data_IF_530976013381
#
_entry.id   IF_530976013381
#
_cell.length_a   1.000
_cell.length_b   1.000
_cell.length_c   1.000
_cell.angle_alpha   90.00
_cell.angle_beta   90.00
_cell.angle_gamma   90.00
#
_symmetry.space_group_name_H-M   'P 1'
#
loop_
_entity.id
_entity.type
_entity.pdbx_description
1 polymer ?
#
# COMPACT_ATOMS: atom_id res chain seq x y z
N UNK A 1 -21.36 -5.20 -13.32
CA UNK A 1 -20.17 -5.60 -13.45
C UNK A 1 -19.98 -6.50 -14.10
N UNK A 2 -19.96 -6.54 -15.38
CA UNK A 2 -19.74 -7.64 -16.47
C UNK A 2 -18.67 -8.51 -16.50
N UNK A 3 -18.35 -9.90 -16.23
CA UNK A 3 -17.73 -10.72 -15.87
C UNK A 3 -16.66 -10.45 -16.70
N UNK A 4 -17.09 -11.00 -18.07
CA UNK A 4 -16.28 -10.93 -19.51
C UNK A 4 -15.66 -9.89 -19.63
N UNK A 5 -15.37 -8.79 -19.02
CA UNK A 5 -14.87 -7.19 -19.27
C UNK A 5 -13.72 -6.96 -17.87
N UNK A 6 -13.92 -7.69 -17.03
CA UNK A 6 -13.59 -7.09 -15.60
C UNK A 6 -11.90 -7.73 -15.60
N UNK A 7 -11.59 -8.08 -16.65
CA UNK A 7 -9.78 -8.18 -17.34
C UNK A 7 -9.02 -6.83 -17.83
N UNK A 8 -9.61 -5.91 -17.93
CA UNK A 8 -9.46 -5.22 -19.19
C UNK A 8 -9.60 -3.97 -18.73
N UNK A 9 -7.63 -3.56 -18.46
CA UNK A 9 -7.28 -2.30 -17.83
C UNK A 9 -7.56 -1.10 -18.87
N UNK A 10 -8.35 -0.14 -17.29
CA UNK A 10 -9.02 1.15 -18.03
C UNK A 10 -8.04 2.14 -17.71
N UNK A 11 -7.87 3.05 -18.57
CA UNK A 11 -7.26 4.55 -18.53
C UNK A 11 -7.72 5.45 -18.54
N UNK A 12 -8.00 6.68 -17.56
CA UNK A 12 -9.22 7.82 -18.03
C UNK A 12 -8.19 8.85 -18.44
N UNK A 13 -8.34 9.60 -19.53
CA UNK A 13 -7.16 10.69 -20.50
C UNK A 13 -8.06 11.88 -20.26
N UNK A 14 -7.23 12.75 -18.97
CA UNK A 14 -8.25 13.84 -18.57
C UNK A 14 -7.24 14.91 -19.00
N UNK A 15 -8.24 16.44 -19.01
CA UNK A 15 -7.36 17.67 -18.85
C UNK A 15 -7.91 18.16 -17.54
N UNK A 16 -8.44 17.47 -16.70
CA UNK A 16 -8.61 17.67 -15.65
C UNK A 16 -7.58 17.25 -14.59
N UNK A 17 -6.97 18.52 -13.81
CA UNK A 17 -5.71 18.18 -12.98
C UNK A 17 -6.11 18.37 -11.71
N UNK A 18 -7.51 18.35 -11.16
CA UNK A 18 -8.22 18.44 -9.19
C UNK A 18 -8.10 16.80 -8.96
N UNK A 19 -8.11 16.83 -7.71
CA UNK A 19 -7.47 15.56 -7.15
C UNK A 19 -8.56 14.98 -7.10
N UNK A 20 -9.72 15.74 -6.79
CA UNK A 20 -11.21 15.36 -6.73
C UNK A 20 -11.96 14.35 -7.96
N UNK A 21 -11.32 14.81 -8.94
CA UNK A 21 -11.50 13.70 -10.49
C UNK A 21 -10.84 12.95 -10.35
N UNK A 22 -9.29 12.99 -10.13
CA UNK A 22 -8.55 11.64 -10.14
C UNK A 22 -8.97 10.86 -8.88
N UNK A 23 -9.39 11.25 -8.04
CA UNK A 23 -10.13 10.17 -6.29
C UNK A 23 -11.47 9.42 -6.66
N UNK A 24 -12.34 10.59 -7.59
CA UNK A 24 -13.36 9.77 -8.27
C UNK A 24 -13.14 8.63 -9.59
N UNK A 25 -12.08 8.98 -10.56
CA UNK A 25 -12.02 8.33 -11.55
C UNK A 25 -11.31 6.74 -10.73
N UNK A 26 -10.48 6.66 -9.60
CA UNK A 26 -10.33 5.51 -9.42
C UNK A 26 -11.35 4.65 -8.51
N UNK A 27 -12.48 5.24 -7.63
CA UNK A 27 -13.56 4.98 -7.10
C UNK A 27 -14.21 4.04 -8.17
N UNK A 28 -14.67 4.67 -9.54
CA UNK A 28 -15.44 4.37 -10.48
C UNK A 28 -14.88 3.04 -11.52
N UNK A 29 -13.70 2.71 -10.88
CA UNK A 29 -12.47 1.52 -11.38
C UNK A 29 -11.86 1.69 -12.61
N UNK A 30 -11.17 2.78 -12.64
CA UNK A 30 -10.29 3.37 -13.52
C UNK A 30 -8.28 2.53 -12.91
N UNK A 31 -8.59 1.94 -13.45
CA UNK A 31 -6.75 1.37 -13.17
C UNK A 31 -5.72 2.37 -13.17
N UNK A 32 -5.74 3.60 -14.05
CA UNK A 32 -4.35 5.11 -14.04
C UNK A 32 -5.42 6.14 -14.56
N UNK A 33 -4.31 7.27 -14.37
CA UNK A 33 -5.54 8.43 -14.38
C UNK A 33 -4.07 9.32 -15.02
N UNK A 34 -4.23 10.02 -16.08
CA UNK A 34 -3.37 10.93 -17.17
C UNK A 34 -4.10 12.38 -17.69
N UNK A 35 -2.98 12.95 -16.94
CA UNK A 35 -3.42 14.33 -17.68
C UNK A 35 -3.26 14.61 -18.75
N UNK A 36 -3.75 15.32 -19.49
CA UNK A 36 -3.42 16.27 -20.83
C UNK A 36 -2.96 17.64 -20.65
N UNK A 37 -1.42 17.72 -21.17
CA UNK A 37 -1.07 17.03 -22.21
C UNK A 37 -0.02 15.94 -21.44
N UNK A 38 0.36 14.73 -22.46
CA UNK A 38 1.21 13.75 -21.93
C UNK A 38 1.92 13.11 -22.94
N UNK A 39 3.10 13.01 -22.52
CA UNK A 39 3.69 12.01 -23.39
C UNK A 39 3.44 11.06 -23.93
N UNK A 40 3.06 10.91 -25.68
CA UNK A 40 3.07 9.17 -26.23
C UNK A 40 4.09 8.72 -26.02
N UNK A 41 5.51 8.43 -25.48
CA UNK A 41 5.66 7.42 -24.51
C UNK A 41 5.41 7.04 -23.47
N UNK A 42 5.13 8.39 -22.84
CA UNK A 42 4.52 7.62 -21.22
C UNK A 42 3.14 6.65 -21.24
N UNK A 43 2.55 7.27 -22.06
CA UNK A 43 1.14 6.42 -22.32
C UNK A 43 1.19 5.01 -23.06
N UNK A 44 2.60 4.53 -24.01
CA UNK A 44 3.06 3.64 -23.90
C UNK A 44 3.62 2.76 -23.21
N UNK A 45 4.53 2.96 -22.83
CA UNK A 45 5.05 2.54 -21.28
C UNK A 45 4.25 1.89 -20.19
N UNK A 46 3.05 3.21 -19.80
CA UNK A 46 1.98 2.81 -18.78
C UNK A 46 1.52 1.37 -19.36
N UNK A 47 0.75 1.49 -20.76
CA UNK A 47 -0.02 0.60 -21.16
C UNK A 47 0.69 -0.70 -21.29
N UNK A 48 1.99 -0.84 -22.23
CA UNK A 48 2.87 -2.09 -21.97
C UNK A 48 3.26 -3.08 -21.00
N UNK A 49 3.62 -2.27 -19.96
CA UNK A 49 3.89 -2.45 -18.49
C UNK A 49 2.43 -2.89 -17.90
N UNK A 50 1.23 -2.82 -18.15
CA UNK A 50 -0.15 -3.13 -17.64
C UNK A 50 -0.46 -4.26 -18.45
N UNK A 51 -0.16 -4.63 -19.51
CA UNK A 51 -0.77 -5.49 -21.06
C UNK A 51 0.35 -6.81 -20.47
N UNK A 52 1.50 -6.76 -20.05
CA UNK A 52 2.43 -7.28 -19.75
C UNK A 52 1.97 -8.07 -17.73
N UNK A 53 1.52 -7.40 -17.10
CA UNK A 53 0.97 -7.92 -16.05
C UNK A 53 -0.53 -8.49 -16.23
N UNK A 54 -1.80 -8.39 -16.82
CA UNK A 54 -2.81 -8.30 -17.56
C UNK A 54 -2.15 -10.22 -17.89
N UNK A 55 -1.34 -10.42 -19.24
CA UNK A 55 -1.14 -11.31 -19.83
C UNK A 55 -0.40 -12.21 -18.90
N UNK A 56 -0.06 -12.28 -18.07
CA UNK A 56 0.85 -12.88 -17.29
C UNK A 56 -0.23 -13.51 -15.73
N UNK A 57 -1.43 -12.65 -15.80
CA UNK A 57 -2.40 -13.06 -15.16
C UNK A 57 -3.36 -14.33 -15.40
N UNK A 58 -3.75 -13.85 -17.11
CA UNK A 58 -4.06 -14.63 -18.12
C UNK A 58 -3.75 -15.99 -18.27
N UNK A 59 -2.54 -15.52 -18.46
CA UNK A 59 -2.30 -17.42 -18.89
C UNK A 59 -1.69 -18.21 -18.04
N UNK A 60 -1.78 -18.00 -16.68
CA UNK A 60 -1.74 -18.68 -15.89
C UNK A 60 -2.78 -18.96 -15.06
N UNK A 61 -4.01 -18.76 -15.49
CA UNK A 61 -5.20 -19.31 -14.87
C UNK A 61 -5.56 -20.84 -15.71
N UNK A 62 -4.87 -21.20 -16.43
CA UNK A 62 -5.05 -22.44 -17.18
C UNK A 62 -4.86 -23.67 -17.00
N UNK A 63 -3.47 -23.42 -16.36
CA UNK A 63 -2.63 -24.87 -16.08
C UNK A 63 -2.11 -24.71 -14.55
N UNK A 64 -2.53 -25.53 -13.61
CA UNK A 64 -1.95 -25.89 -12.48
C UNK A 64 -0.59 -26.44 -12.66
N UNK A 65 0.20 -26.13 -12.39
CA UNK A 65 1.43 -26.63 -12.19
C UNK A 65 3.05 -26.32 -12.73
N UNK A 66 3.41 -25.89 -12.44
CA UNK A 66 4.83 -25.46 -11.17
C UNK A 66 5.24 -24.66 -10.69
N UNK A 67 4.26 -22.98 -11.43
CA UNK A 67 4.41 -21.73 -11.35
C UNK A 67 4.25 -21.16 -9.90
N UNK A 68 3.15 -21.61 -9.30
CA UNK A 68 3.53 -21.24 -8.03
C UNK A 68 4.22 -21.17 -7.07
N UNK A 69 5.64 -22.08 -7.32
CA UNK A 69 6.72 -21.84 -5.99
C UNK A 69 7.66 -20.64 -6.48
N UNK A 70 7.78 -20.14 -7.79
CA UNK A 70 8.55 -19.27 -8.33
C UNK A 70 7.26 -17.66 -7.89
N UNK A 71 6.31 -17.75 -8.41
CA UNK A 71 5.49 -16.64 -7.70
C UNK A 71 5.53 -16.14 -6.40
N UNK A 72 5.21 -17.62 -5.57
CA UNK A 72 5.61 -17.81 -4.09
C UNK A 72 7.37 -16.82 -3.04
N UNK A 73 7.84 -17.33 -4.06
CA UNK A 73 9.23 -17.05 -3.46
C UNK A 73 9.71 -15.63 -4.27
N UNK A 74 9.12 -15.16 -5.20
CA UNK A 74 8.94 -13.52 -6.02
C UNK A 74 8.15 -13.06 -4.93
N UNK A 75 7.30 -13.05 -4.63
CA UNK A 75 6.51 -12.68 -3.71
C UNK A 75 6.34 -12.29 -2.58
N UNK A 76 7.04 -13.37 -2.16
CA UNK A 76 7.96 -13.21 -0.69
C UNK A 76 8.80 -12.26 -0.47
N UNK A 77 9.91 -12.08 -1.57
CA UNK A 77 11.24 -11.27 -1.68
C UNK A 77 10.50 -10.54 -1.74
N UNK A 78 9.35 -9.62 -2.51
CA UNK A 78 8.74 -8.45 -2.99
C UNK A 78 8.27 -7.95 -1.20
N UNK A 79 7.81 -8.71 -1.09
CA UNK A 79 7.38 -8.52 0.63
C UNK A 79 8.28 -8.16 1.83
N UNK A 80 9.81 -9.26 1.53
CA UNK A 80 10.48 -8.78 2.81
C UNK A 80 11.20 -7.74 2.26
N UNK A 81 10.90 -7.21 1.46
CA UNK A 81 12.05 -5.63 0.76
C UNK A 81 10.93 -4.80 1.50
N UNK A 82 10.05 -4.88 0.82
CA UNK A 82 8.72 -4.13 1.35
C UNK A 82 8.95 -3.78 2.56
N UNK A 83 8.83 -4.73 3.55
CA UNK A 83 8.55 -4.46 5.01
C UNK A 83 9.80 -4.08 6.01
N UNK A 84 11.53 -4.19 5.32
CA UNK A 84 12.52 -3.88 5.36
C UNK A 84 12.34 -2.18 4.98
N UNK A 85 12.06 -1.60 4.29
CA UNK A 85 12.41 -0.73 3.48
C UNK A 85 10.91 0.28 4.34
N UNK A 86 9.87 -0.16 4.96
CA UNK A 86 9.09 0.86 5.57
C UNK A 86 9.49 0.54 7.13
N UNK A 87 10.43 -0.59 7.58
CA UNK A 87 10.74 -0.60 9.23
C UNK A 87 11.92 -0.06 9.11
N UNK A 88 12.62 0.47 8.08
CA UNK A 88 13.86 1.56 8.07
C UNK A 88 12.98 2.76 8.59
N UNK A 89 12.02 3.07 7.61
CA UNK A 89 11.45 4.53 7.50
C UNK A 89 10.47 4.50 8.79
N UNK A 90 10.32 3.71 10.09
CA UNK A 90 9.27 3.47 10.68
C UNK A 90 9.24 5.09 11.17
N UNK A 91 9.97 5.79 11.12
CA UNK A 91 9.89 6.76 12.32
C UNK A 91 9.95 8.16 11.64
N UNK A 92 10.26 7.89 10.19
CA UNK A 92 9.98 8.94 9.27
C UNK A 92 8.56 9.68 8.85
N UNK A 93 8.24 10.85 9.56
CA UNK A 93 6.99 11.30 9.70
C UNK A 93 6.76 12.04 8.18
N UNK A 94 7.62 12.11 7.39
CA UNK A 94 7.86 12.19 6.01
C UNK A 94 7.81 11.49 4.78
N UNK A 95 7.87 10.38 5.21
CA UNK A 95 7.91 9.17 4.48
C UNK A 95 7.00 8.90 3.63
N UNK A 96 6.41 9.26 2.22
CA UNK A 96 5.94 9.01 1.47
C UNK A 96 5.83 8.20 0.22
N UNK A 97 4.48 7.47 -0.29
CA UNK A 97 4.49 6.56 -1.38
C UNK A 97 5.35 6.69 -2.40
N UNK A 98 5.41 7.69 -2.36
CA UNK A 98 6.77 8.19 -3.78
C UNK A 98 8.09 7.79 -3.49
N UNK A 99 8.43 7.89 -1.73
CA UNK A 99 9.72 7.56 -1.61
C UNK A 99 9.60 6.05 -1.36
N UNK A 100 8.48 5.73 -1.31
CA UNK A 100 8.55 4.40 -0.94
C UNK A 100 8.45 3.16 -2.55
N UNK A 101 8.25 3.81 -3.26
CA UNK A 101 8.19 3.28 -4.54
C UNK A 101 9.39 3.47 -5.10
N UNK A 102 10.15 4.86 -5.10
CA UNK A 102 11.15 4.38 -5.38
C UNK A 102 12.50 3.98 -4.49
N UNK A 103 12.34 3.33 -3.30
CA UNK A 103 13.55 2.51 -2.68
C UNK A 103 12.99 0.99 -2.71
N UNK A 104 11.66 1.02 -3.42
CA UNK A 104 10.97 -0.45 -4.15
C UNK A 104 11.64 -0.73 -5.55
N UNK A 105 12.27 0.26 -6.08
CA UNK A 105 12.46 0.72 -7.45
C UNK A 105 11.31 0.24 -8.53
N UNK A 106 10.49 1.07 -7.95
CA UNK A 106 8.62 0.68 -8.57
C UNK A 106 8.75 2.15 -8.87
N UNK A 107 7.05 2.25 -10.24
CA UNK A 107 6.29 3.13 -9.63
C UNK A 107 5.48 3.04 -8.58
N UNK A 108 4.58 4.37 -8.59
CA UNK A 108 3.70 4.34 -7.57
C UNK A 108 2.43 3.24 -7.75
N UNK A 109 1.98 3.30 -8.61
CA UNK A 109 0.93 2.44 -9.43
C UNK A 109 1.48 1.08 -9.53
N UNK A 110 3.04 1.16 -10.07
CA UNK A 110 3.31 -0.49 -10.29
C UNK A 110 3.57 -1.06 -7.92
N UNK A 111 3.80 -0.42 -7.24
CA UNK A 111 3.86 -0.70 -5.91
C UNK A 111 2.25 -1.13 -5.34
N UNK A 112 1.84 0.11 -5.60
CA UNK A 112 0.11 -0.24 -5.14
C UNK A 112 -0.14 -1.35 -6.07
N UNK A 113 -0.28 -1.63 -7.15
CA UNK A 113 -0.59 -3.06 -7.74
C UNK A 113 -0.54 -4.18 -6.89
N UNK A 114 1.29 -4.26 -6.85
CA UNK A 114 1.65 -5.67 -6.44
C UNK A 114 1.15 -5.78 -5.45
N UNK A 115 1.26 -4.89 -4.35
CA UNK A 115 0.89 -4.82 -2.80
C UNK A 115 -0.36 -5.59 -2.85
N UNK A 116 -1.39 -4.45 -2.93
CA UNK A 116 -2.68 -5.08 -3.41
C UNK A 116 -3.09 -6.53 -3.71
N UNK A 117 -1.96 -7.15 -4.28
CA UNK A 117 -2.11 -8.44 -5.38
C UNK A 117 -1.72 -9.28 -4.48
N UNK A 118 -0.84 -9.18 -3.30
CA UNK A 118 -0.05 -9.64 -2.43
C UNK A 118 -0.75 -10.14 -1.07
N UNK A 119 -1.11 -8.59 -0.48
CA UNK A 119 -1.81 -8.81 0.84
C UNK A 119 -2.89 -8.17 0.96
N UNK A 120 -3.34 -7.76 -0.50
CA UNK A 120 -5.16 -7.42 -0.24
C UNK A 120 -5.29 -6.02 -0.18
N UNK A 121 -4.17 -4.92 0.60
CA UNK A 121 -4.45 -4.31 1.50
C UNK A 121 -3.71 -2.75 0.06
N UNK A 122 -4.01 -1.82 0.37
CA UNK A 122 -3.62 -0.72 -0.07
C UNK A 122 -2.04 -0.47 0.33
N UNK A 123 -1.61 0.44 -0.67
CA UNK A 123 0.07 0.80 -0.05
C UNK A 123 0.09 1.33 1.38
N UNK A 124 -0.52 2.31 1.61
CA UNK A 124 -0.89 3.35 3.11
C UNK A 124 -1.40 2.57 3.80
N UNK A 125 -2.66 1.61 3.68
CA UNK A 125 -2.67 0.66 4.82
C UNK A 125 -1.57 -0.57 5.23
N UNK A 126 -0.43 -0.75 4.01
CA UNK A 126 0.27 -1.71 4.35
C UNK A 126 1.52 -0.81 5.17
N UNK A 127 1.49 0.41 4.79
CA UNK A 127 2.85 1.05 6.02
C UNK A 127 2.06 1.41 7.18
N UNK A 128 0.84 1.93 7.67
CA UNK A 128 -0.39 1.90 8.42
C UNK A 128 0.11 0.62 9.50
N UNK A 129 -0.38 -0.80 8.75
CA UNK A 129 -0.31 -2.03 9.39
C UNK A 129 1.20 -1.93 10.22
N UNK A 130 2.36 -2.14 9.49
CA UNK A 130 3.93 -1.82 10.28
C UNK A 130 4.09 -0.91 11.62
N UNK A 131 3.48 0.41 11.05
CA UNK A 131 3.73 0.74 11.87
C UNK A 131 2.89 0.72 13.35
N UNK A 132 1.70 0.15 13.27
CA UNK A 132 0.59 -0.05 14.21
C UNK A 132 1.35 -1.16 14.80
N UNK A 133 1.55 -2.24 14.28
CA UNK A 133 2.41 -3.50 14.58
C UNK A 133 3.53 -2.92 15.17
N UNK A 134 4.38 -2.13 15.03
CA UNK A 134 5.78 -1.59 15.87
C UNK A 134 5.34 -0.96 17.14
N UNK A 135 3.68 0.16 17.06
CA UNK A 135 3.45 1.02 18.03
C UNK A 135 2.66 -0.51 19.23
N UNK A 136 2.14 -1.70 19.24
CA UNK A 136 1.93 -2.71 19.89
C UNK A 136 3.01 -3.10 20.77
N UNK A 137 4.14 -3.52 19.99
CA UNK A 137 5.30 -4.12 20.92
C UNK A 137 5.73 -2.75 21.93
N UNK A 138 5.74 -1.22 21.11
CA UNK A 138 5.83 -0.28 22.19
C UNK A 138 5.30 -0.09 23.62
N UNK A 139 4.13 -0.46 23.10
CA UNK A 139 3.22 -0.27 24.61
C UNK A 139 2.88 -1.75 25.15
N UNK A 140 3.59 -2.54 24.86
CA UNK A 140 3.69 -3.88 25.74
C UNK A 140 4.67 -3.95 26.42
N UNK A 141 5.96 -3.06 26.03
CA UNK A 141 7.05 -2.69 26.51
C UNK A 141 6.53 -2.03 27.88
N UNK A 142 5.69 -0.94 27.77
CA UNK A 142 5.22 0.00 29.13
C UNK A 142 6.28 1.19 29.04
N UNK A 143 7.19 1.13 28.57
CA UNK A 143 8.56 2.15 28.59
C UNK A 143 8.42 3.62 28.65
N UNK A 144 7.30 3.92 27.52
CA UNK A 144 7.27 4.78 26.78
C UNK A 144 5.77 5.09 27.05
N UNK A 145 5.27 6.57 26.92
CA UNK A 145 3.92 7.36 26.88
C UNK A 145 3.02 7.05 25.32
N UNK A 146 1.65 7.16 25.18
CA UNK A 146 1.16 7.14 24.48
C UNK A 146 1.57 7.93 23.38
N UNK A 147 1.92 9.43 23.79
CA UNK A 147 2.31 10.56 22.69
C UNK A 147 3.66 9.93 22.09
N UNK A 148 5.13 9.51 22.66
CA UNK A 148 6.11 9.37 22.31
C UNK A 148 6.33 8.07 21.27
N UNK A 149 5.25 7.06 21.70
CA UNK A 149 5.20 6.43 21.02
C UNK A 149 4.44 6.62 19.62
N UNK A 150 3.50 7.52 19.57
CA UNK A 150 3.07 7.58 18.14
C UNK A 150 4.13 8.91 17.40
N UNK A 151 5.05 9.43 17.93
CA UNK A 151 6.29 9.98 17.09
C UNK A 151 7.39 9.23 16.43
N UNK A 152 7.69 7.87 17.60
CA UNK A 152 8.67 6.92 17.34
C UNK A 152 8.02 5.95 15.87
N UNK A 153 6.71 5.75 16.06
CA UNK A 153 6.04 4.97 14.54
C UNK A 153 5.76 5.94 13.69
N UNK A 154 6.28 7.25 13.49
CA UNK A 154 6.28 8.42 12.29
C UNK A 154 5.02 8.78 12.56
N UNK A 155 3.91 8.92 13.34
CA UNK A 155 2.67 10.41 13.03
C UNK A 155 2.90 11.41 13.50
N UNK A 156 2.59 12.13 12.75
CA UNK A 156 2.54 13.57 13.13
C UNK A 156 2.35 14.29 14.30
N UNK A 157 0.89 13.49 14.83
CA UNK A 157 -0.23 13.43 16.14
C UNK A 157 -0.56 12.69 16.53
N UNK A 158 -0.30 12.77 17.82
CA UNK A 158 -1.23 11.71 18.63
C UNK A 158 -2.75 11.31 18.25
N UNK A 159 -3.25 12.01 17.82
CA UNK A 159 -4.73 12.51 17.98
C UNK A 159 -4.92 11.31 16.46
N UNK A 160 -4.41 11.29 15.40
CA UNK A 160 -4.20 10.56 14.26
C UNK A 160 -3.65 9.34 14.56
N UNK A 161 -2.51 9.04 15.42
CA UNK A 161 -2.35 8.07 15.37
C UNK A 161 -3.64 7.52 16.49
N UNK A 162 -3.92 7.58 17.06
CA UNK A 162 -4.93 7.36 18.51
C UNK A 162 -6.15 6.66 17.06
N UNK A 163 -6.86 7.62 16.29
CA UNK A 163 -7.66 7.21 15.34
C UNK A 163 -7.39 5.51 14.55
N UNK A 164 -5.79 6.31 14.09
CA UNK A 164 -5.61 5.02 12.98
C UNK A 164 -5.41 3.48 14.13
N UNK A 165 -4.84 3.41 15.32
CA UNK A 165 -4.63 2.49 16.22
C UNK A 165 -6.09 2.14 16.31
N UNK A 166 -7.35 2.39 16.91
CA UNK A 166 -8.70 2.28 17.04
C UNK A 166 -8.98 1.35 15.80
N UNK A 167 -8.72 2.10 14.96
CA UNK A 167 -9.82 1.75 13.31
C UNK A 167 -9.19 0.27 13.43
N UNK A 168 -7.42 -0.45 13.81
CA UNK A 168 -6.60 -1.42 13.09
C UNK A 168 -6.70 -2.45 14.07
N UNK A 169 -6.60 -1.60 15.52
CA UNK A 169 -6.66 -2.57 16.48
C UNK A 169 -8.05 -3.18 17.26
N UNK A 170 -8.85 -2.29 16.86
CA UNK A 170 -10.38 -2.71 18.05
C UNK A 170 -10.10 -1.68 18.92
N UNK A 171 -8.95 -1.42 19.60
CA UNK A 171 -9.18 -0.72 21.00
C UNK A 171 -8.48 0.48 21.19
N UNK A 172 -8.67 1.08 21.63
CA UNK A 172 -7.54 2.52 22.02
C UNK A 172 -6.74 2.32 22.57
N UNK A 173 -5.37 3.12 21.85
CA UNK A 173 -4.17 2.64 22.87
C UNK A 173 -3.55 2.55 24.79
N UNK A 174 -4.33 3.71 25.27
CA UNK A 174 -4.90 3.35 26.41
C UNK A 174 -5.11 1.98 27.17
N UNK A 175 -6.22 1.19 26.49
CA UNK A 175 -6.75 0.42 26.59
C UNK A 175 -6.19 -0.57 26.40
N UNK A 176 -5.51 -0.83 24.97
CA UNK A 176 -4.57 -1.89 24.89
C UNK A 176 -3.36 -1.79 26.07
N UNK A 177 -2.36 -0.54 26.26
CA UNK A 177 -1.67 -0.88 27.37
C UNK A 177 -1.89 -1.60 28.19
N UNK A 178 -3.23 -0.94 29.23
CA UNK A 178 -3.50 -1.56 30.24
C UNK A 178 -3.73 -2.82 30.31
N UNK A 179 -3.43 -3.81 29.30
CA UNK A 179 -3.83 -5.03 29.21
C UNK A 179 -2.48 -5.76 29.97
N UNK A 180 -1.37 -5.36 29.73
CA UNK A 180 -0.20 -5.51 29.99
C UNK A 180 -0.02 -5.03 31.36
N UNK A 181 -0.58 -3.91 31.97
CA UNK A 181 -0.18 -2.91 32.73
C UNK A 181 -1.35 -2.38 33.59
N UNK A 182 -2.01 -3.38 34.46
CA UNK A 182 -3.27 -3.31 35.08
C UNK A 182 -2.87 -2.01 36.04
N UNK A 183 -3.70 -1.27 36.11
CA UNK A 183 -3.48 0.07 37.35
C UNK A 183 -4.13 -0.34 38.23
#
# INVERSE_FOLDING_TARGET
ENLSTRHIPVYILSTKTDIESQLESFRVGADDYIIKPFSINILKFKTLNMLHTSHYIFEHSSNIMPTERINTTMNKEILEKANMVVEKNIDNMKFSIKQFAWEMNMSCSSLHMKLKAITGESTTEFIHKIRLNRACQLLEEGKFSISEISFMVGYNTPSYFTTCFKKYVGCLPIEYKNRFFPV
#
